data_IF_212648868651
#
_entry.id   IF_212648868651
#
_cell.length_a   1.000
_cell.length_b   1.000
_cell.length_c   1.000
_cell.angle_alpha   90.00
_cell.angle_beta   90.00
_cell.angle_gamma   90.00
#
_symmetry.space_group_name_H-M   'P 1'
#
loop_
_entity.id
_entity.type
_entity.pdbx_description
1 polymer ?
#
# COMPACT_ATOMS: atom_id res chain seq x y z
N UNK A 1 -5.33 1.68 -27.65
CA UNK A 1 -4.72 2.21 -27.04
C UNK A 1 -4.96 1.99 -24.82
N UNK A 2 -3.90 1.44 -24.38
CA UNK A 2 -3.75 1.55 -23.04
C UNK A 2 -3.76 2.26 -21.97
N UNK A 3 -4.04 2.17 -20.76
CA UNK A 3 -3.83 3.82 -20.20
C UNK A 3 -3.84 3.34 -18.71
N UNK A 4 -3.00 3.42 -17.85
CA UNK A 4 -3.27 3.38 -16.69
C UNK A 4 -2.28 4.13 -15.21
N UNK A 5 -2.60 4.42 -14.62
CA UNK A 5 -1.62 5.22 -13.26
C UNK A 5 -0.66 4.23 -12.53
N UNK A 6 -0.65 2.88 -12.80
CA UNK A 6 0.31 1.62 -12.38
C UNK A 6 0.76 0.67 -13.48
N UNK A 7 1.03 1.28 -14.26
CA UNK A 7 1.76 0.96 -15.54
C UNK A 7 3.15 1.06 -15.62
N UNK A 8 3.81 0.48 -14.24
CA UNK A 8 4.91 0.64 -14.15
C UNK A 8 5.61 -0.67 -13.48
N UNK A 9 7.07 -1.27 -13.94
CA UNK A 9 7.80 -0.62 -14.93
C UNK A 9 7.10 -0.83 -16.03
N UNK A 10 7.06 -0.16 -17.51
CA UNK A 10 6.82 0.13 -18.63
C UNK A 10 7.09 -1.11 -19.49
N UNK A 11 7.98 -1.66 -19.43
CA UNK A 11 8.97 -3.28 -20.00
C UNK A 11 7.91 -4.37 -19.69
N UNK A 12 7.64 -4.53 -17.75
CA UNK A 12 6.57 -5.42 -17.99
C UNK A 12 5.70 -5.37 -18.62
N UNK A 13 4.90 -4.19 -18.76
CA UNK A 13 3.57 -4.41 -19.37
C UNK A 13 3.83 -4.33 -20.87
N UNK A 14 4.48 -3.91 -21.59
CA UNK A 14 5.02 -4.04 -22.91
C UNK A 14 5.15 -5.88 -23.39
N UNK A 15 5.88 -6.30 -22.45
CA UNK A 15 6.20 -7.57 -22.35
C UNK A 15 5.14 -8.62 -22.61
N UNK A 16 3.69 -8.37 -21.25
CA UNK A 16 2.97 -8.70 -20.83
C UNK A 16 1.88 -8.82 -21.61
N UNK A 17 1.66 -7.95 -22.55
CA UNK A 17 0.51 -7.41 -23.51
C UNK A 17 0.67 -7.48 -24.85
N UNK A 18 1.95 -7.37 -25.49
CA UNK A 18 2.25 -7.77 -26.79
C UNK A 18 3.56 -8.01 -26.87
N UNK A 19 4.47 -7.84 -25.83
CA UNK A 19 5.69 -8.71 -26.22
C UNK A 19 6.20 -8.28 -27.01
N UNK A 20 6.47 -7.07 -27.25
CA UNK A 20 7.02 -5.90 -27.94
C UNK A 20 7.30 -4.75 -27.63
N UNK A 21 8.64 -4.40 -27.17
CA UNK A 21 9.05 -3.03 -26.64
C UNK A 21 9.27 -1.84 -27.93
N UNK A 22 8.69 -2.11 -29.15
CA UNK A 22 8.82 -1.15 -30.07
C UNK A 22 7.51 -0.20 -30.06
N UNK A 23 6.62 -0.49 -29.44
CA UNK A 23 5.34 0.32 -29.25
C UNK A 23 5.40 2.16 -28.37
N UNK A 24 5.44 3.19 -29.28
CA UNK A 24 5.25 4.62 -28.18
C UNK A 24 4.51 4.18 -26.86
N UNK A 25 5.10 4.91 -26.08
CA UNK A 25 4.87 5.16 -24.49
C UNK A 25 4.80 6.70 -24.22
N UNK A 26 4.05 6.95 -23.15
CA UNK A 26 3.49 8.17 -22.74
C UNK A 26 3.98 8.13 -21.19
N UNK A 27 4.61 8.57 -20.57
CA UNK A 27 4.24 8.74 -19.30
C UNK A 27 4.31 10.34 -18.91
N UNK A 28 3.28 10.34 -18.02
CA UNK A 28 2.81 11.70 -18.01
C UNK A 28 3.37 12.29 -16.70
N UNK A 29 3.52 12.91 -15.68
CA UNK A 29 4.13 13.08 -14.25
C UNK A 29 2.86 13.18 -13.45
N UNK A 30 2.90 13.24 -12.37
CA UNK A 30 1.54 13.43 -11.19
C UNK A 30 1.36 15.19 -11.59
N UNK A 31 -0.15 15.12 -11.57
CA UNK A 31 -0.77 16.61 -11.28
C UNK A 31 -0.72 17.37 -10.21
N UNK A 32 -0.76 16.35 -9.14
CA UNK A 32 -0.96 16.52 -7.86
C UNK A 32 0.67 17.27 -7.15
N UNK A 33 0.05 18.24 -5.68
CA UNK A 33 1.47 18.36 -5.37
C UNK A 33 2.46 17.95 -4.58
N UNK A 34 3.30 17.65 -4.79
CA UNK A 34 4.23 16.77 -3.66
C UNK A 34 4.62 16.66 -2.79
N UNK A 35 4.12 17.94 -1.83
CA UNK A 35 4.05 18.46 -0.70
C UNK A 35 2.66 18.03 -0.02
N UNK A 36 1.90 17.66 -0.68
CA UNK A 36 0.65 17.03 0.31
C UNK A 36 0.75 15.47 0.31
N UNK A 37 1.70 14.83 -0.34
CA UNK A 37 2.08 13.83 -0.10
C UNK A 37 3.28 13.26 0.60
N UNK A 38 3.03 12.01 2.01
CA UNK A 38 4.50 12.30 2.68
C UNK A 38 4.20 10.51 2.95
N UNK A 39 6.01 10.07 2.52
CA UNK A 39 5.85 8.88 2.65
C UNK A 39 7.00 8.46 3.53
N UNK A 40 6.69 7.61 4.20
CA UNK A 40 7.38 6.91 5.27
C UNK A 40 7.96 5.31 5.00
N UNK A 41 9.07 4.67 5.09
CA UNK A 41 9.27 3.77 5.26
C UNK A 41 9.79 2.64 6.31
N UNK A 42 9.16 1.86 6.64
CA UNK A 42 9.53 0.69 8.29
C UNK A 42 10.77 0.01 8.11
N UNK A 43 11.56 0.51 7.47
CA UNK A 43 12.84 -1.32 6.43
C UNK A 43 13.28 -2.14 8.14
N UNK A 44 13.02 -1.50 9.23
CA UNK A 44 13.79 -2.16 10.74
C UNK A 44 12.49 -3.64 10.51
N UNK A 45 11.24 -3.74 10.08
CA UNK A 45 10.67 -4.39 10.10
C UNK A 45 10.23 -5.49 9.02
N UNK A 46 10.71 -6.96 9.22
CA UNK A 46 10.79 -8.25 8.36
C UNK A 46 9.40 -8.49 8.25
N UNK A 47 8.71 -8.12 7.48
CA UNK A 47 7.56 -9.21 7.13
C UNK A 47 7.55 -10.83 6.39
N UNK A 48 8.76 -10.89 6.21
CA UNK A 48 8.90 -12.63 5.59
C UNK A 48 8.45 -13.48 6.36
N UNK A 49 7.70 -14.41 5.14
CA UNK A 49 7.51 -16.10 6.43
C UNK A 49 8.15 -15.99 7.68
N UNK A 50 9.35 -16.27 7.57
CA UNK A 50 10.47 -16.63 8.30
C UNK A 50 10.64 -15.87 9.65
N UNK A 51 10.36 -14.56 9.10
CA UNK A 51 10.54 -13.60 10.36
C UNK A 51 9.29 -13.15 11.37
N UNK A 52 8.17 -12.91 10.46
CA UNK A 52 7.45 -12.23 11.04
C UNK A 52 6.78 -12.62 11.99
N UNK A 53 6.50 -13.60 12.46
CA UNK A 53 5.93 -14.14 14.43
C UNK A 53 7.12 -13.15 15.45
N UNK A 54 8.27 -12.34 14.92
CA UNK A 54 8.68 -11.53 15.96
C UNK A 54 8.64 -10.27 15.76
N UNK A 55 7.58 -10.12 14.32
CA UNK A 55 7.41 -8.88 14.47
C UNK A 55 6.33 -8.18 14.58
N UNK A 56 5.33 -9.11 14.88
CA UNK A 56 3.83 -8.98 14.86
C UNK A 56 3.72 -7.56 16.11
N UNK A 57 4.33 -7.66 17.02
CA UNK A 57 4.36 -6.74 18.19
C UNK A 57 4.88 -5.12 17.36
N UNK A 58 5.77 -5.67 16.90
CA UNK A 58 6.20 -4.14 15.98
C UNK A 58 5.66 -3.78 15.08
N UNK A 59 4.89 -4.37 14.52
CA UNK A 59 3.53 -3.93 13.23
C UNK A 59 2.94 -3.23 13.95
N UNK A 60 2.17 -4.03 15.31
CA UNK A 60 1.00 -2.85 16.26
C UNK A 60 1.42 -1.69 16.37
N UNK A 61 2.80 -2.04 17.06
CA UNK A 61 3.34 -0.54 17.44
C UNK A 61 3.34 0.83 16.54
N UNK A 62 4.13 0.64 15.30
CA UNK A 62 3.88 1.53 14.29
C UNK A 62 2.73 2.02 13.85
N UNK A 63 1.83 0.77 13.73
CA UNK A 63 0.39 1.32 13.19
C UNK A 63 -0.32 2.16 14.24
N UNK A 64 -0.11 2.00 15.50
CA UNK A 64 -0.48 3.02 16.60
C UNK A 64 0.26 4.47 16.67
N UNK A 65 1.28 4.56 15.91
CA UNK A 65 1.71 5.58 16.08
C UNK A 65 1.32 6.38 14.43
N UNK A 66 1.03 5.26 13.85
CA UNK A 66 0.45 6.25 12.72
C UNK A 66 -0.59 6.86 12.73
N UNK A 67 -1.62 5.88 13.13
CA UNK A 67 -3.18 5.99 13.53
C UNK A 67 -3.07 7.03 14.28
N UNK A 68 -2.15 7.20 15.63
CA UNK A 68 -2.06 8.37 16.38
C UNK A 68 -1.52 9.70 16.11
N UNK A 69 -1.23 10.12 15.01
CA UNK A 69 -0.26 10.96 15.00
C UNK A 69 -1.43 12.28 14.33
N UNK A 70 -2.42 12.23 13.27
CA UNK A 70 -3.79 13.05 13.60
C UNK A 70 -5.53 11.89 13.40
N UNK A 71 -6.42 13.13 13.87
CA UNK A 71 -7.48 12.44 13.78
C UNK A 71 -8.41 13.08 12.23
N UNK A 72 -8.46 11.48 11.83
CA UNK A 72 -9.28 11.01 10.82
C UNK A 72 -9.15 9.56 10.13
N UNK A 73 -9.02 9.72 8.81
CA UNK A 73 -9.71 8.38 8.70
C UNK A 73 -8.53 7.54 7.72
N UNK A 74 -8.20 5.77 8.05
CA UNK A 74 -7.29 5.41 7.77
C UNK A 74 -7.89 3.92 7.43
N UNK A 75 -6.71 3.44 5.96
CA UNK A 75 -6.77 2.23 5.88
C UNK A 75 -5.88 1.46 5.64
N UNK A 76 -5.74 0.28 6.75
CA UNK A 76 -3.99 -0.68 6.81
C UNK A 76 -4.69 -1.69 6.22
N UNK A 77 -3.56 -2.13 4.86
CA UNK A 77 -3.80 -2.95 3.88
C UNK A 77 -2.69 -4.14 4.97
N UNK A 78 -3.06 -5.66 5.16
CA UNK A 78 -2.55 -6.52 4.75
C UNK A 78 -1.99 -7.47 4.43
N UNK A 79 -1.07 -8.26 4.26
CA UNK A 79 -0.84 -9.35 3.17
C UNK A 79 -1.82 -10.37 2.86
N UNK A 80 -2.48 -10.70 4.05
CA UNK A 80 -3.37 -11.81 4.13
C UNK A 80 -4.55 -11.86 5.78
N UNK A 81 -5.38 -12.78 5.55
CA UNK A 81 -5.94 -12.64 6.65
C UNK A 81 -5.68 -13.42 7.83
N UNK A 82 -4.67 -14.11 7.35
CA UNK A 82 -3.87 -15.17 8.24
C UNK A 82 -3.06 -14.10 8.88
N UNK A 83 -2.49 -13.33 8.27
CA UNK A 83 -1.40 -12.28 8.89
C UNK A 83 -2.15 -11.52 9.89
N UNK A 84 -3.31 -10.62 8.88
CA UNK A 84 -4.13 -9.85 10.28
C UNK A 84 -4.58 -10.53 11.59
N UNK A 85 -5.22 -11.84 11.42
CA UNK A 85 -5.41 -12.47 12.68
C UNK A 85 -4.33 -12.60 13.50
N UNK A 86 -3.07 -13.01 13.49
CA UNK A 86 -1.84 -13.02 13.62
C UNK A 86 -1.36 -11.35 14.40
N UNK A 87 -1.55 -10.53 13.60
CA UNK A 87 -1.33 -9.33 14.65
C UNK A 87 -2.93 -8.66 15.50
N UNK A 88 -3.64 -9.16 15.20
CA UNK A 88 -4.68 -8.52 15.83
C UNK A 88 -4.23 -8.44 17.21
N UNK A 89 -4.15 -9.72 18.10
CA UNK A 89 -3.80 -9.82 19.22
C UNK A 89 -3.25 -8.37 20.43
N UNK A 90 -2.26 -7.85 19.44
CA UNK A 90 -1.28 -6.55 19.69
C UNK A 90 -1.75 -5.16 18.90
N UNK A 91 -2.83 -5.87 18.31
CA UNK A 91 -3.55 -4.29 17.72
C UNK A 91 -4.48 -3.94 19.10
N UNK A 92 -4.54 -2.41 19.29
CA UNK A 92 -5.05 -1.76 20.27
C UNK A 92 -5.17 -0.09 19.42
N UNK A 93 -6.25 0.01 19.39
CA UNK A 93 -6.87 1.65 18.73
C UNK A 93 -7.81 2.24 19.77
N UNK A 94 -7.69 2.62 20.70
CA UNK A 94 -8.83 2.80 21.90
C UNK A 94 -9.47 4.39 21.38
N UNK A 95 -8.86 4.78 21.24
CA UNK A 95 -9.63 6.10 20.70
C UNK A 95 -10.10 6.25 18.92
N UNK A 96 -10.35 4.88 18.38
CA UNK A 96 -10.50 4.62 16.45
C UNK A 96 -12.13 3.54 16.82
N UNK A 97 -12.72 3.85 15.97
CA UNK A 97 -13.22 3.18 15.52
C UNK A 97 -13.13 2.32 14.38
N UNK A 98 -13.12 0.70 14.23
CA UNK A 98 -12.01 -0.22 13.82
C UNK A 98 -13.14 -0.98 13.06
N UNK A 99 -12.97 -1.20 11.43
CA UNK A 99 -13.89 -1.86 10.96
C UNK A 99 -12.94 -2.78 10.07
N UNK A 100 -13.43 -3.91 9.75
CA UNK A 100 -12.67 -5.03 8.76
C UNK A 100 -13.01 -5.40 7.77
N UNK A 101 -12.92 -5.79 6.71
CA UNK A 101 -12.76 -6.25 5.55
C UNK A 101 -13.06 -7.82 5.49
N UNK A 102 -14.36 -8.25 5.37
CA UNK A 102 -14.66 -9.46 5.18
C UNK A 102 -14.26 -10.62 4.36
N UNK A 103 -14.32 -11.65 4.51
CA UNK A 103 -13.89 -12.30 2.98
C UNK A 103 -14.76 -12.52 2.21
N UNK A 104 -15.77 -12.14 1.83
CA UNK A 104 -17.34 -12.35 1.23
C UNK A 104 -17.80 -11.00 1.28
N UNK A 105 -18.15 -10.09 0.58
CA UNK A 105 -18.60 -9.07 0.85
C UNK A 105 -19.53 -8.51 -0.62
N UNK A 106 -20.82 -8.42 0.11
CA UNK A 106 -21.68 -8.24 -1.36
C UNK A 106 -21.62 -6.51 -1.62
N UNK A 107 -21.72 -5.83 -2.63
CA UNK A 107 -21.47 -4.39 -3.12
C UNK A 107 -22.42 -3.74 -2.16
N UNK A 108 -23.56 -3.82 -1.48
CA UNK A 108 -23.88 -2.87 -0.70
C UNK A 108 -23.56 -2.97 0.59
N UNK A 109 -22.82 -4.29 1.09
CA UNK A 109 -21.97 -4.15 2.40
C UNK A 109 -20.50 -3.25 2.58
N UNK A 110 -20.04 -4.01 0.91
CA UNK A 110 -18.92 -2.66 0.45
C UNK A 110 -19.28 -1.14 1.00
N UNK A 111 -20.37 -0.81 0.01
CA UNK A 111 -20.75 0.78 0.27
C UNK A 111 -21.21 0.82 1.97
N UNK A 112 -21.72 -0.03 2.17
CA UNK A 112 -21.78 0.13 3.77
C UNK A 112 -20.44 0.42 4.92
N UNK A 113 -19.55 -0.54 3.98
CA UNK A 113 -18.27 -0.47 4.90
C UNK A 113 -17.85 1.04 4.28
N UNK A 114 -17.55 1.63 3.27
CA UNK A 114 -17.08 3.03 2.67
C UNK A 114 -17.89 3.97 3.50
N UNK A 115 -19.46 3.97 3.70
CA UNK A 115 -20.14 4.90 4.10
C UNK A 115 -19.77 5.75 5.99
N UNK A 116 -18.80 4.35 6.35
CA UNK A 116 -18.62 5.15 7.64
C UNK A 116 -17.22 5.73 7.50
N UNK A 117 -16.42 6.15 6.57
CA UNK A 117 -15.49 6.88 6.32
C UNK A 117 -16.19 8.05 6.13
N UNK A 118 -16.49 9.44 6.73
CA UNK A 118 -17.08 10.16 6.90
C UNK A 118 -15.87 11.83 6.78
N UNK A 119 -16.46 12.41 5.88
CA UNK A 119 -15.55 13.54 5.94
C UNK A 119 -15.32 14.31 7.21
N UNK A 120 -14.58 15.28 7.80
CA UNK A 120 -14.09 15.79 8.81
C UNK A 120 -14.51 14.94 9.89
N UNK A 121 -14.22 13.80 10.17
CA UNK A 121 -14.66 12.89 11.13
C UNK A 121 -14.11 13.54 12.87
N UNK A 122 -15.27 13.22 13.46
CA UNK A 122 -15.15 13.54 15.05
C UNK A 122 -14.23 12.31 16.15
N UNK A 123 -14.18 11.35 15.58
CA UNK A 123 -13.17 10.37 15.81
C UNK A 123 -12.51 9.15 14.79
N UNK A 124 -11.50 9.10 15.05
CA UNK A 124 -10.31 8.36 13.89
C UNK A 124 -11.11 6.61 13.80
N UNK A 125 -11.10 7.22 12.26
CA UNK A 125 -11.36 5.73 11.76
C UNK A 125 -10.61 4.86 11.12
N UNK A 126 -10.71 3.46 11.32
CA UNK A 126 -9.57 2.82 10.82
C UNK A 126 -10.13 1.52 10.19
N UNK A 127 -9.83 1.18 9.05
CA UNK A 127 -10.17 0.09 8.25
C UNK A 127 -8.97 -0.84 8.01
N UNK A 128 -8.96 -2.36 8.74
CA UNK A 128 -8.01 -3.15 7.98
C UNK A 128 -8.55 -4.17 6.49
N UNK A 129 -7.97 -3.88 6.29
CA UNK A 129 -7.90 -4.29 4.76
C UNK A 129 -7.27 -5.65 4.37
N UNK A 130 -7.37 -6.21 3.33
CA UNK A 130 -6.19 -7.38 2.61
C UNK A 130 -5.97 -6.72 1.38
N UNK A 131 -4.16 -6.74 1.01
CA UNK A 131 -4.23 -5.77 -0.29
C UNK A 131 -4.55 -7.10 -1.49
N UNK A 132 -5.13 -6.18 -2.49
CA UNK A 132 -5.20 -6.72 -3.73
C UNK A 132 -6.75 -7.90 -3.33
N UNK A 133 -7.29 -7.56 -2.48
CA UNK A 133 -8.78 -7.55 -1.86
C UNK A 133 -9.72 -6.85 -2.57
N UNK A 134 -11.32 -7.08 -2.54
CA UNK A 134 -12.20 -5.91 -2.88
C UNK A 134 -12.07 -4.49 -2.68
N UNK A 135 -11.34 -3.94 -1.98
CA UNK A 135 -11.05 -2.66 -1.55
C UNK A 135 -9.85 -2.11 -2.43
N UNK A 136 -9.21 -3.11 -2.79
CA UNK A 136 -7.90 -2.39 -3.71
C UNK A 136 -8.39 -1.69 -4.87
N UNK A 137 -9.39 -2.05 -5.44
CA UNK A 137 -9.72 -1.78 -6.54
C UNK A 137 -11.34 -0.89 -6.62
N UNK A 138 -12.04 -0.03 -7.13
CA UNK A 138 -12.99 0.75 -7.69
C UNK A 138 -13.36 1.47 -6.30
N UNK A 139 -13.14 1.90 -5.61
CA UNK A 139 -13.18 2.72 -4.01
C UNK A 139 -12.64 4.30 -4.57
N UNK A 140 -13.52 5.31 -4.26
CA UNK A 140 -13.19 6.74 -4.48
C UNK A 140 -13.95 7.30 -3.00
N UNK A 141 -12.80 7.44 -2.05
CA UNK A 141 -12.85 8.20 -1.53
C UNK A 141 -11.84 9.48 -1.43
N UNK A 142 -12.68 10.67 -1.70
CA UNK A 142 -12.11 12.18 -2.08
C UNK A 142 -12.20 12.82 -0.57
N UNK A 143 -11.21 14.13 -0.79
CA UNK A 143 -10.77 14.55 0.63
C UNK A 143 -10.23 14.20 1.42
N UNK A 144 -10.71 14.40 2.90
CA UNK A 144 -10.58 14.24 4.00
C UNK A 144 -11.23 12.83 4.62
N UNK A 145 -11.82 12.37 3.50
CA UNK A 145 -12.45 10.76 3.99
C UNK A 145 -11.34 9.62 4.07
N UNK A 146 -9.77 9.86 3.43
CA UNK A 146 -8.91 9.11 3.70
C UNK A 146 -8.03 10.10 3.74
N UNK A 147 -7.16 9.73 5.03
CA UNK A 147 -6.16 11.02 5.49
C UNK A 147 -4.72 10.41 5.47
N UNK A 148 -4.92 8.60 5.80
CA UNK A 148 -3.40 7.92 5.78
C UNK A 148 -3.92 6.60 5.36
N UNK A 149 -2.95 5.82 4.46
CA UNK A 149 -2.38 4.47 4.27
C UNK A 149 -1.08 3.79 4.91
N UNK A 150 -1.46 3.02 5.74
CA UNK A 150 -0.35 2.05 5.79
C UNK A 150 -0.16 0.46 5.08
N UNK A 151 0.85 0.03 4.85
CA UNK A 151 0.92 -1.25 3.91
C UNK A 151 2.03 -2.16 4.74
N UNK A 152 1.21 -3.63 5.06
CA UNK A 152 2.23 -4.16 5.60
C UNK A 152 2.51 -5.12 4.83
N UNK A 153 3.64 -5.15 5.04
CA UNK A 153 4.14 -5.99 3.45
C UNK A 153 4.20 -5.64 2.15
N UNK A 154 4.73 -6.58 1.06
CA UNK A 154 4.96 -5.88 -0.26
C UNK A 154 4.13 -6.46 -1.40
N UNK A 155 2.78 -7.37 -0.63
CA UNK A 155 1.70 -7.46 -1.21
C UNK A 155 1.72 -8.72 -2.83
N UNK A 156 3.00 -9.79 -1.94
CA UNK A 156 3.23 -10.62 -3.18
C UNK A 156 1.92 -11.17 -3.36
N UNK A 157 1.63 -11.71 -4.82
CA UNK A 157 1.04 -12.83 -4.91
C UNK A 157 0.97 -14.39 -4.01
N UNK A 158 0.29 -15.22 -3.55
CA UNK A 158 0.63 -16.55 -3.32
C UNK A 158 1.39 -17.49 -4.60
N UNK A 159 1.73 -18.22 -4.19
CA UNK A 159 2.04 -19.16 -4.54
C UNK A 159 1.10 -19.88 -5.53
N UNK A 160 1.38 -19.92 -6.51
CA UNK A 160 0.36 -21.15 -7.19
C UNK A 160 0.94 -21.60 -8.73
N UNK A 161 -0.42 -22.58 -9.34
CA UNK A 161 0.78 -23.24 -10.53
C UNK A 161 1.12 -22.39 -11.66
N UNK A 162 -0.48 -21.34 -11.84
CA UNK A 162 0.15 -20.10 -13.07
C UNK A 162 0.92 -19.20 -12.54
N UNK A 163 1.33 -18.76 -11.32
CA UNK A 163 2.11 -18.25 -11.26
C UNK A 163 3.46 -18.55 -11.38
N UNK A 164 4.09 -19.28 -11.28
CA UNK A 164 5.47 -20.82 -11.58
C UNK A 164 5.29 -21.32 -12.62
N UNK A 165 4.11 -20.99 -13.60
CA UNK A 165 4.40 -21.33 -15.26
C UNK A 165 4.85 -20.01 -15.80
N UNK A 166 4.20 -18.44 -15.47
CA UNK A 166 4.90 -17.43 -15.46
C UNK A 166 6.46 -17.20 -15.21
N UNK A 167 6.51 -17.33 -13.75
CA UNK A 167 8.48 -17.21 -12.94
C UNK A 167 8.91 -18.55 -14.09
N UNK A 168 8.81 -19.83 -14.38
CA UNK A 168 9.32 -20.16 -15.62
C UNK A 168 9.67 -19.84 -16.95
N UNK A 169 8.64 -19.06 -17.28
CA UNK A 169 8.81 -18.50 -18.68
C UNK A 169 9.64 -17.46 -18.70
N UNK A 170 9.42 -16.66 -17.69
CA UNK A 170 10.71 -15.25 -17.72
C UNK A 170 11.86 -15.49 -16.98
N UNK A 171 11.89 -16.58 -16.60
CA UNK A 171 13.35 -16.90 -15.80
C UNK A 171 14.02 -17.13 -17.44
N UNK A 172 13.19 -18.44 -18.31
CA UNK A 172 13.84 -18.64 -19.39
C UNK A 172 14.18 -17.46 -20.15
N UNK A 173 13.38 -16.21 -20.25
CA UNK A 173 13.37 -15.49 -21.25
C UNK A 173 13.97 -14.04 -20.88
N UNK A 174 14.46 -13.65 -20.02
CA UNK A 174 15.41 -12.70 -19.76
C UNK A 174 15.92 -12.69 -18.12
N UNK A 175 15.76 -13.83 -17.06
CA UNK A 175 16.50 -13.83 -15.93
C UNK A 175 15.68 -13.24 -14.98
N UNK A 176 14.14 -13.18 -15.41
CA UNK A 176 13.17 -11.82 -14.43
C UNK A 176 12.07 -13.00 -13.74
N UNK A 177 12.30 -14.13 -13.88
CA UNK A 177 11.23 -14.79 -13.46
C UNK A 177 10.68 -14.74 -12.22
N UNK A 178 11.03 -14.12 -11.02
CA UNK A 178 10.42 -13.38 -9.98
C UNK A 178 9.72 -12.15 -10.12
N UNK A 179 10.75 -11.49 -10.72
CA UNK A 179 9.65 -9.72 -11.29
C UNK A 179 8.26 -10.13 -11.72
N UNK A 180 8.38 -11.03 -13.00
CA UNK A 180 7.14 -10.96 -13.71
C UNK A 180 6.00 -11.68 -12.78
N UNK A 181 6.17 -12.75 -11.75
CA UNK A 181 5.42 -13.69 -11.41
C UNK A 181 5.02 -13.23 -10.09
N UNK A 182 5.51 -12.19 -9.32
CA UNK A 182 5.41 -11.63 -7.76
C UNK A 182 5.78 -10.44 -7.35
N UNK A 183 7.30 -9.81 -7.90
CA UNK A 183 7.40 -8.49 -7.80
C UNK A 183 6.65 -7.50 -8.13
N UNK A 184 6.58 -7.59 -9.62
CA UNK A 184 5.78 -6.17 -10.16
C UNK A 184 4.26 -6.23 -9.86
N UNK A 185 3.69 -7.43 -9.68
CA UNK A 185 2.29 -7.99 -9.46
C UNK A 185 2.10 -7.43 -7.77
N UNK A 186 2.97 -7.87 -7.06
CA UNK A 186 3.04 -7.23 -5.54
C UNK A 186 3.10 -5.54 -5.11
N UNK A 187 4.06 -4.98 -6.19
CA UNK A 187 4.74 -3.41 -6.01
C UNK A 187 3.23 -2.91 -6.72
N UNK A 188 2.78 -3.40 -7.76
CA UNK A 188 1.90 -2.63 -7.94
C UNK A 188 0.27 -2.56 -7.36
N UNK A 189 -0.02 -3.84 -6.62
CA UNK A 189 -1.21 -3.64 -5.37
C UNK A 189 -0.89 -2.90 -4.21
N UNK A 190 0.46 -2.31 -4.01
CA UNK A 190 1.43 -1.54 -2.83
C UNK A 190 1.00 -0.17 -3.46
N UNK A 191 1.58 0.76 -4.83
CA UNK A 191 0.95 1.44 -5.25
C UNK A 191 0.01 1.69 -5.61
N UNK A 192 -1.33 0.84 -6.01
CA UNK A 192 -2.98 0.89 -5.93
C UNK A 192 -3.59 1.59 -5.02
N UNK A 193 -2.88 0.28 -3.39
CA UNK A 193 -3.44 1.01 -2.31
C UNK A 193 -3.26 2.46 -2.07
N UNK A 194 -1.62 2.58 -2.15
CA UNK A 194 -1.02 4.29 -1.84
C UNK A 194 -1.60 5.27 -2.56
N UNK A 195 -2.10 4.71 -3.62
CA UNK A 195 -2.65 6.11 -4.77
C UNK A 195 -3.93 6.13 -4.29
N UNK A 196 -4.56 5.87 -3.69
CA UNK A 196 -5.65 5.88 -2.66
C UNK A 196 -6.01 7.31 -2.63
N UNK A 197 -4.60 7.83 -1.45
CA UNK A 197 -4.30 9.13 -0.82
C UNK A 197 -4.70 10.41 -1.70
N UNK A 198 -3.99 10.22 -2.15
CA UNK A 198 -3.88 12.03 -3.19
C UNK A 198 -4.85 11.63 -4.59
N UNK A 199 -6.16 12.15 -4.54
CA UNK A 199 -6.90 12.24 -6.03
C UNK A 199 -7.29 13.25 -6.70
N UNK A 200 -7.28 14.43 -5.87
CA UNK A 200 -7.38 16.23 -6.38
C UNK A 200 -5.95 16.70 -6.10
N UNK A 201 -6.01 18.09 -6.05
CA UNK A 201 -5.31 19.33 -6.05
C UNK A 201 -5.28 19.24 -4.39
N UNK A 202 -6.14 19.44 -3.43
CA UNK A 202 -6.26 19.78 -2.00
C UNK A 202 -6.45 18.48 -1.22
N UNK A 203 -6.10 17.15 -1.65
CA UNK A 203 -5.83 15.76 -0.84
C UNK A 203 -4.82 16.36 -0.18
N UNK A 204 -4.78 15.48 0.98
CA UNK A 204 -2.89 15.60 1.61
C UNK A 204 -3.63 14.38 2.63
N UNK A 205 -1.98 14.13 2.57
CA UNK A 205 -2.58 12.03 3.10
C UNK A 205 -0.83 11.80 3.04
N UNK A 206 -0.46 11.12 4.37
CA UNK A 206 0.35 10.02 4.31
C UNK A 206 0.44 8.51 4.19
N UNK A 207 1.59 8.11 3.75
CA UNK A 207 1.66 6.40 3.57
C UNK A 207 2.81 5.89 4.32
N UNK A 208 2.59 4.65 5.07
CA UNK A 208 3.26 4.16 5.78
C UNK A 208 3.59 2.57 5.02
N UNK A 209 4.74 2.56 5.03
CA UNK A 209 4.63 0.85 4.16
C UNK A 209 6.16 0.30 5.60
N UNK A 210 5.96 -0.91 5.76
CA UNK A 210 6.61 -1.58 7.05
C UNK A 210 6.83 -2.65 6.12
N UNK A 211 8.21 -3.17 5.96
CA UNK A 211 8.64 -3.86 5.63
C UNK A 211 10.16 -3.74 5.01
N UNK A 212 11.39 -4.51 5.42
CA UNK A 212 12.84 -4.52 5.36
C UNK A 212 13.16 -4.26 3.74
N UNK A 213 12.48 -4.96 2.67
CA UNK A 213 12.51 -4.72 1.08
C UNK A 213 12.22 -3.74 0.61
N UNK A 214 11.58 -2.55 0.86
CA UNK A 214 11.35 -1.72 0.58
C UNK A 214 12.47 -0.66 0.42
N UNK A 215 14.07 -0.65 1.26
CA UNK A 215 14.88 -0.54 0.77
C UNK A 215 16.13 -1.08 -0.04
N UNK A 216 16.10 -2.35 -0.76
CA UNK A 216 16.45 -2.75 -2.02
C UNK A 216 15.86 -1.87 -2.83
N UNK A 217 16.94 -1.83 -3.96
CA UNK A 217 16.92 -1.67 -5.08
C UNK A 217 15.95 -1.91 -5.49
N UNK A 218 16.05 -3.34 -5.89
CA UNK A 218 14.72 -3.88 -6.83
C UNK A 218 13.76 -3.74 -6.91
N UNK A 219 12.93 -3.05 -5.29
CA UNK A 219 11.68 -2.53 -4.82
C UNK A 219 11.57 -1.31 -5.02
N UNK A 220 12.61 -0.39 -4.92
CA UNK A 220 12.86 1.31 -4.81
C UNK A 220 12.66 1.59 -6.40
N UNK A 221 13.11 0.80 -7.15
CA UNK A 221 13.19 1.06 -8.64
C UNK A 221 11.86 1.00 -8.99
N UNK A 222 10.57 0.59 -8.23
CA UNK A 222 9.01 0.52 -8.88
C UNK A 222 8.55 1.35 -8.29
N UNK A 223 9.02 2.31 -7.67
CA UNK A 223 8.35 3.17 -6.92
C UNK A 223 7.44 4.56 -7.89
N UNK A 224 6.48 4.62 -7.81
CA UNK A 224 5.65 5.75 -8.38
C UNK A 224 6.58 6.88 -8.57
N UNK A 225 6.28 7.61 -9.63
CA UNK A 225 6.71 8.49 -9.47
C UNK A 225 6.43 9.95 -8.93
N UNK A 226 5.23 10.10 -8.25
CA UNK A 226 5.06 10.91 -7.23
C UNK A 226 5.66 10.48 -5.40
N UNK A 227 6.22 9.49 -5.74
CA UNK A 227 7.23 8.93 -4.75
C UNK A 227 8.57 9.32 -5.20
N UNK A 228 8.64 10.15 -5.31
CA UNK A 228 10.28 10.93 -5.33
C UNK A 228 11.28 11.18 -4.51
N UNK A 229 10.80 11.17 -3.22
CA UNK A 229 10.90 11.49 -2.02
C UNK A 229 10.22 10.65 -0.50
N UNK A 230 11.02 9.98 0.18
CA UNK A 230 10.36 9.34 1.30
C UNK A 230 11.18 9.54 2.60
N UNK A 231 10.80 9.62 3.81
CA UNK A 231 11.28 9.41 4.93
C UNK A 231 11.57 8.09 5.69
N UNK A 232 12.51 7.99 5.99
CA UNK A 232 13.28 6.49 6.58
C UNK A 232 13.00 6.34 8.50
N UNK A 233 11.94 5.84 9.22
CA UNK A 233 11.57 5.70 10.22
C UNK A 233 12.21 4.59 10.90
N UNK A 234 12.99 4.57 12.08
CA UNK A 234 13.23 3.42 12.64
C UNK A 234 12.30 3.49 13.84
N UNK A 235 11.27 3.78 14.28
CA UNK A 235 10.35 3.34 15.95
C UNK A 235 9.70 4.34 15.15
N UNK A 236 8.16 4.08 16.57
CA UNK A 236 7.50 5.09 16.44
C UNK A 236 7.39 6.00 16.86
N UNK A 237 8.13 6.70 17.64
CA UNK A 237 8.76 7.65 17.54
C UNK A 237 8.73 9.19 16.70
N UNK A 238 9.24 8.21 15.31
CA UNK A 238 9.82 8.72 14.47
C UNK A 238 9.27 8.92 13.57
N UNK A 239 7.63 8.47 13.29
CA UNK A 239 6.35 8.44 12.73
C UNK A 239 5.49 9.55 13.40
N UNK A 240 5.62 9.64 14.75
CA UNK A 240 4.99 10.97 15.39
C UNK A 240 5.94 12.12 14.46
N UNK A 241 7.14 12.28 15.06
CA UNK A 241 7.94 13.68 14.77
C UNK A 241 7.32 13.82 13.31
N UNK A 242 7.64 12.88 12.09
CA UNK A 242 7.45 13.45 10.59
C UNK A 242 6.01 13.49 10.74
N UNK A 243 4.84 12.96 10.88
CA UNK A 243 3.40 13.53 10.71
C UNK A 243 3.21 14.93 11.68
N UNK A 244 3.72 15.17 12.84
CA UNK A 244 3.63 16.33 13.34
C UNK A 244 4.35 17.14 11.94
N UNK A 245 5.29 16.77 11.88
CA UNK A 245 6.01 17.93 10.90
C UNK A 245 5.20 18.19 9.19
N UNK A 246 4.95 17.11 8.64
CA UNK A 246 4.36 16.80 7.65
C UNK A 246 2.57 17.75 7.81
N UNK A 247 1.54 17.88 8.80
CA UNK A 247 0.35 18.12 9.33
C UNK A 247 0.94 19.66 9.59
N UNK A 248 1.49 20.36 9.69
CA UNK A 248 2.18 21.81 10.70
C UNK A 248 2.25 22.65 9.24
N UNK A 249 2.63 22.18 8.31
CA UNK A 249 2.90 22.68 7.34
C UNK A 249 1.39 23.21 6.51
#
# INVERSE_FOLDING_TARGET
IIFSATLSPMEYYQDAIEGKHDNPYLLLPSPFPKENFDLMLAPTISTRYKDREKTYQDVANYLRAFIGGKLGNYFIYFPSYEYLDKVMPYLSFPKADVFFQEREMSDDEKDLFLSRFLSSPKKTTVGLLIIGGSFSEGIDLVDDRLIGVAVVGIGLPQICYEREQIRAYYEKKNNAGFDYAYRNPGMNKVMQAVGRLIRSEHDKGAALLIDDRYMQNEYRDLFSRLWTSYDVVTSPEDIKTNLEEFYKK
#
